data_IF_906753598532
#
_entry.id   IF_906753598532
#
_cell.length_a   1.000
_cell.length_b   1.000
_cell.length_c   1.000
_cell.angle_alpha   90.00
_cell.angle_beta   90.00
_cell.angle_gamma   90.00
#
_symmetry.space_group_name_H-M   'P 1'
#
loop_
_entity.id
_entity.type
_entity.pdbx_description
1 polymer ?
#
# COMPACT_ATOMS: atom_id res chain seq x y z
N UNK A 1 13.27 -19.33 -8.57
CA UNK A 1 12.23 -19.66 -8.17
C UNK A 1 11.26 -19.58 -7.91
N UNK A 2 10.53 -20.29 -8.85
CA UNK A 2 8.94 -20.37 -8.49
C UNK A 2 8.19 -20.86 -7.49
N UNK A 3 7.70 -19.90 -7.15
CA UNK A 3 7.17 -19.54 -5.77
C UNK A 3 5.82 -20.86 -5.86
N UNK A 4 5.82 -21.98 -5.21
CA UNK A 4 4.42 -22.88 -5.30
C UNK A 4 3.41 -22.45 -4.37
N UNK A 5 2.24 -21.98 -4.52
CA UNK A 5 1.16 -21.59 -4.22
C UNK A 5 0.61 -23.02 -3.23
N UNK A 6 0.24 -23.07 -2.30
CA UNK A 6 -0.76 -24.02 -1.94
C UNK A 6 -2.36 -24.00 -2.66
N UNK A 7 -2.93 -25.65 -2.89
CA UNK A 7 -3.75 -25.54 -3.76
C UNK A 7 -4.82 -24.93 -3.30
N UNK A 8 -5.16 -24.24 -2.23
CA UNK A 8 -6.07 -23.61 -1.74
C UNK A 8 -6.46 -22.20 -1.54
N UNK A 9 -5.33 -21.37 -1.99
CA UNK A 9 -5.26 -19.99 -2.31
C UNK A 9 -4.82 -20.39 -4.51
N UNK A 10 -5.26 -21.36 -4.96
CA UNK A 10 -5.51 -21.18 -6.32
C UNK A 10 -6.66 -20.13 -6.94
N UNK A 11 -6.43 -19.42 -7.55
CA UNK A 11 -7.52 -18.34 -8.04
C UNK A 11 -7.75 -17.29 -7.30
N UNK A 12 -7.28 -16.96 -5.96
CA UNK A 12 -6.56 -15.72 -5.35
C UNK A 12 -5.73 -15.24 -5.54
N UNK A 13 -5.47 -13.22 -5.96
CA UNK A 13 -4.14 -12.80 -5.86
C UNK A 13 -2.90 -13.23 -5.21
N UNK A 14 -2.15 -12.95 -4.90
CA UNK A 14 -1.38 -12.72 -4.13
C UNK A 14 -1.02 -12.00 -2.96
N UNK A 15 -0.89 -10.34 -3.50
CA UNK A 15 -0.96 -9.16 -3.50
C UNK A 15 -2.41 -8.15 -3.56
N UNK A 16 -2.86 -8.16 -2.68
CA UNK A 16 -4.08 -6.90 -2.81
C UNK A 16 -3.48 -5.30 -2.46
N UNK A 17 -3.78 -4.40 -3.53
CA UNK A 17 -3.32 -3.20 -3.57
C UNK A 17 -4.44 -2.05 -3.18
N UNK A 18 -4.29 -1.20 -2.41
CA UNK A 18 -5.22 -0.82 -1.47
C UNK A 18 -5.52 1.01 -2.14
N UNK A 19 -6.33 1.27 -2.82
CA UNK A 19 -6.38 2.34 -3.37
C UNK A 19 -7.52 3.98 -2.97
N UNK A 20 -7.32 4.41 -1.35
CA UNK A 20 -8.47 5.39 -1.60
C UNK A 20 -8.28 6.47 -2.35
N UNK A 21 -9.58 7.16 -2.93
CA UNK A 21 -9.61 7.87 -3.86
C UNK A 21 -11.06 9.09 -3.50
N UNK A 22 -10.48 10.28 -3.19
CA UNK A 22 -11.18 11.40 -3.81
C UNK A 22 -10.98 12.93 -4.48
N UNK A 23 -11.54 12.94 -5.32
CA UNK A 23 -11.12 14.11 -6.17
C UNK A 23 -9.73 14.13 -7.24
N UNK A 24 -9.75 13.18 -7.55
CA UNK A 24 -8.32 12.60 -7.77
C UNK A 24 -8.53 12.34 -9.47
N UNK A 25 -9.39 13.35 -10.34
CA UNK A 25 -9.44 13.61 -11.73
C UNK A 25 -8.07 13.36 -12.36
N UNK A 26 -6.96 14.11 -11.26
CA UNK A 26 -5.82 15.14 -12.20
C UNK A 26 -4.38 13.95 -12.52
N UNK A 27 -4.69 12.70 -11.05
CA UNK A 27 -3.55 12.23 -10.57
C UNK A 27 -4.14 10.38 -10.63
N UNK A 28 -4.85 9.84 -10.63
CA UNK A 28 -5.47 8.90 -10.32
C UNK A 28 -4.88 8.00 -11.27
N UNK A 29 -5.20 8.28 -12.84
CA UNK A 29 -5.01 8.09 -13.73
C UNK A 29 -3.70 7.30 -14.11
N UNK A 30 -2.44 8.39 -13.36
CA UNK A 30 -1.01 7.95 -13.69
C UNK A 30 -1.11 7.23 -12.10
N UNK A 31 -1.68 6.95 -11.15
CA UNK A 31 -1.48 5.90 -10.04
C UNK A 31 -1.79 4.71 -10.45
N UNK A 32 -2.99 4.43 -10.97
CA UNK A 32 -3.41 2.76 -11.87
C UNK A 32 -3.01 2.52 -12.74
N UNK A 33 -2.03 3.48 -13.26
CA UNK A 33 -0.62 3.49 -14.90
C UNK A 33 0.20 2.66 -14.03
N UNK A 34 0.76 3.49 -12.32
CA UNK A 34 1.88 2.68 -12.25
C UNK A 34 1.59 0.80 -11.51
N UNK A 35 0.30 0.76 -11.28
CA UNK A 35 0.41 -0.74 -10.51
C UNK A 35 0.28 -1.31 -11.66
N UNK A 36 -0.62 -0.80 -12.82
CA UNK A 36 -0.66 -1.90 -14.15
C UNK A 36 0.90 -2.28 -14.76
N UNK A 37 2.30 -0.99 -14.62
CA UNK A 37 3.43 -1.66 -14.35
C UNK A 37 4.32 -2.27 -14.13
N UNK A 38 3.32 -3.23 -12.65
CA UNK A 38 4.63 -3.63 -12.40
C UNK A 38 5.27 -4.88 -12.12
N UNK A 39 6.24 -5.39 -12.25
CA UNK A 39 6.92 -6.59 -12.80
C UNK A 39 6.25 -7.70 -12.13
N UNK A 40 5.69 -7.89 -11.10
CA UNK A 40 5.08 -8.84 -10.52
C UNK A 40 3.52 -8.68 -11.01
N UNK A 41 2.41 -10.22 -11.53
CA UNK A 41 1.29 -9.55 -12.15
C UNK A 41 0.45 -10.28 -11.34
N UNK A 42 0.58 -11.07 -10.20
CA UNK A 42 -0.59 -11.63 -10.00
C UNK A 42 -0.86 -10.68 -8.30
N UNK A 43 -1.72 -9.72 -8.78
CA UNK A 43 -2.41 -8.15 -7.37
C UNK A 43 -3.76 -8.33 -8.12
N UNK A 44 -4.67 -7.76 -6.94
CA UNK A 44 -5.93 -7.43 -7.06
C UNK A 44 -6.04 -5.38 -6.63
N UNK A 45 -6.18 -4.74 -7.52
CA UNK A 45 -6.20 -3.33 -7.14
C UNK A 45 -7.95 -2.95 -6.90
N UNK A 46 -7.74 -2.70 -5.34
CA UNK A 46 -9.11 -1.95 -4.83
C UNK A 46 -9.35 -0.65 -5.15
N UNK A 47 -9.99 -0.35 -5.29
CA UNK A 47 -10.23 1.31 -5.38
C UNK A 47 -11.58 1.57 -4.72
N UNK A 48 -11.39 2.29 -4.20
CA UNK A 48 -12.50 3.30 -3.08
C UNK A 48 -13.03 4.26 -3.62
N UNK A 49 -13.60 4.63 -4.46
CA UNK A 49 -14.07 6.15 -4.33
C UNK A 49 -15.05 7.03 -3.54
N UNK A 50 -14.44 7.43 -2.45
CA UNK A 50 -14.99 8.06 -1.62
C UNK A 50 -16.07 9.19 -1.66
N UNK A 51 -16.95 9.03 -3.34
CA UNK A 51 -17.97 9.92 -3.50
C UNK A 51 -17.16 11.48 -4.31
N UNK A 52 -16.18 11.05 -4.82
CA UNK A 52 -15.76 12.29 -6.17
C UNK A 52 -16.81 13.02 -6.74
N UNK A 53 -16.69 14.08 -6.60
CA UNK A 53 -17.60 15.08 -7.33
C UNK A 53 -17.16 15.32 -8.60
N UNK A 54 -15.63 15.34 -9.22
CA UNK A 54 -14.96 15.14 -10.39
C UNK A 54 -15.24 14.01 -11.02
N UNK A 55 -14.20 13.80 -12.61
CA UNK A 55 -14.15 12.66 -13.01
C UNK A 55 -13.38 11.36 -12.36
N UNK A 56 -13.09 11.59 -11.51
CA UNK A 56 -12.53 10.28 -10.86
C UNK A 56 -13.03 9.16 -10.63
N UNK A 57 -14.30 8.76 -10.37
CA UNK A 57 -15.01 7.44 -10.76
C UNK A 57 -15.46 7.01 -11.99
N UNK A 58 -15.53 7.93 -13.07
CA UNK A 58 -15.55 7.56 -14.27
C UNK A 58 -14.19 6.81 -14.90
N UNK A 59 -13.20 7.46 -14.73
CA UNK A 59 -11.31 7.01 -14.94
C UNK A 59 -11.51 5.98 -14.04
N UNK A 60 -12.02 5.48 -13.08
CA UNK A 60 -11.81 4.32 -12.14
C UNK A 60 -12.94 3.23 -13.04
N UNK A 61 -13.62 3.35 -12.96
CA UNK A 61 -14.79 2.34 -13.74
C UNK A 61 -13.99 1.76 -15.08
N UNK A 62 -13.43 3.66 -16.10
CA UNK A 62 -12.75 2.78 -17.42
C UNK A 62 -11.71 1.92 -17.24
N UNK A 63 -10.88 1.77 -15.69
CA UNK A 63 -9.70 1.16 -15.70
C UNK A 63 -10.85 -0.36 -15.87
N UNK A 64 -11.59 -0.44 -14.49
CA UNK A 64 -11.85 -1.73 -14.15
C UNK A 64 -12.41 -2.41 -15.39
N UNK A 65 -12.95 -1.52 -16.48
CA UNK A 65 -13.83 -2.45 -17.38
C UNK A 65 -12.22 -3.02 -18.44
N UNK A 66 -11.39 -2.67 -18.42
CA UNK A 66 -9.99 -3.02 -19.14
C UNK A 66 -9.40 -4.11 -18.73
N UNK A 67 -9.01 -4.63 -17.12
CA UNK A 67 -8.64 -5.00 -16.18
C UNK A 67 -9.46 -5.89 -15.09
N UNK A 68 -9.30 -6.97 -14.96
CA UNK A 68 -10.23 -7.74 -14.17
C UNK A 68 -9.85 -7.33 -12.79
N UNK A 69 -8.48 -7.37 -13.15
CA UNK A 69 -7.50 -7.32 -11.40
C UNK A 69 -7.99 -6.30 -10.38
N UNK A 70 -8.85 -5.17 -11.69
CA UNK A 70 -9.36 -3.73 -10.67
C UNK A 70 -10.56 -3.60 -10.43
N UNK A 71 -10.68 -3.68 -9.29
CA UNK A 71 -12.36 -3.76 -8.71
C UNK A 71 -12.44 -2.18 -8.22
N UNK A 72 -13.85 -1.73 -8.43
CA UNK A 72 -14.35 -0.41 -7.88
C UNK A 72 -15.49 -0.39 -6.80
N UNK A 73 -15.39 0.18 -5.85
CA UNK A 73 -15.90 0.68 -5.27
C UNK A 73 -16.56 2.25 -4.89
N UNK A 74 -17.81 2.25 -4.78
CA UNK A 74 -18.51 3.96 -4.54
C UNK A 74 -18.93 4.23 -3.33
N UNK A 75 -18.54 4.95 -2.58
CA UNK A 75 -19.52 5.26 -1.37
C UNK A 75 -20.64 6.48 -1.97
N UNK A 76 -21.64 6.97 -1.20
CA UNK A 76 -22.76 7.50 -1.53
C UNK A 76 -22.70 8.94 -1.22
N UNK A 77 -21.81 8.95 -0.59
CA UNK A 77 -21.37 10.28 0.74
C UNK A 77 -19.83 10.28 0.90
N UNK A 78 -18.76 11.36 1.01
CA UNK A 78 -18.07 10.92 1.53
C UNK A 78 -17.81 10.74 3.15
N UNK A 79 -17.26 9.67 3.20
CA UNK A 79 -17.13 9.47 4.90
C UNK A 79 -15.41 9.40 5.37
N UNK A 80 -14.52 9.64 4.46
CA UNK A 80 -13.15 9.72 5.22
C UNK A 80 -12.10 8.62 4.59
N UNK A 81 -11.22 8.99 4.51
CA UNK A 81 -10.10 8.69 4.08
C UNK A 81 -9.61 6.56 4.90
N UNK A 82 -10.20 7.29 6.07
CA UNK A 82 -9.80 5.54 7.20
C UNK A 82 -10.88 4.91 6.77
N UNK A 83 -11.95 5.40 6.40
CA UNK A 83 -13.42 4.09 6.45
C UNK A 83 -13.00 3.88 4.68
N UNK A 84 -12.74 4.65 3.72
CA UNK A 84 -12.08 3.90 2.40
C UNK A 84 -10.96 3.09 2.46
N UNK A 85 -9.72 2.98 3.49
CA UNK A 85 -8.96 2.20 3.33
C UNK A 85 -9.42 1.19 3.87
N UNK A 86 -10.53 1.04 5.35
CA UNK A 86 -11.30 -0.19 5.90
C UNK A 86 -11.95 -0.82 5.11
N UNK A 87 -12.80 -0.40 4.11
CA UNK A 87 -13.47 -0.71 2.81
C UNK A 87 -12.28 -1.78 2.16
N UNK A 88 -11.69 -1.02 1.86
CA UNK A 88 -10.66 -1.86 0.64
C UNK A 88 -10.15 -3.23 1.45
N UNK A 89 -9.55 -2.83 2.65
CA UNK A 89 -9.05 -3.59 3.58
C UNK A 89 -10.45 -4.55 3.61
N UNK A 90 -11.54 -5.27 3.77
CA UNK A 90 -12.48 -5.87 3.63
C UNK A 90 -13.02 -6.91 2.75
N UNK A 91 -12.31 -5.92 1.30
CA UNK A 91 -12.62 -6.55 0.16
C UNK A 91 -11.03 -7.31 -0.58
N UNK A 92 -9.75 -7.31 0.28
CA UNK A 92 -9.20 -7.54 -0.16
C UNK A 92 -8.58 -8.98 0.49
N UNK A 93 -8.16 -9.86 -1.01
CA UNK A 93 -8.27 -11.65 -0.85
C UNK A 93 -6.92 -11.90 -0.90
N UNK A 94 -5.84 -11.46 -1.44
CA UNK A 94 -4.71 -11.23 -1.23
C UNK A 94 -3.74 -11.90 0.11
N UNK A 95 -2.98 -12.44 -0.25
CA UNK A 95 -2.14 -13.00 1.15
C UNK A 95 -1.40 -11.90 1.60
N UNK A 96 -0.93 -11.03 1.17
CA UNK A 96 -0.36 -9.97 1.82
C UNK A 96 -1.23 -8.63 0.82
N UNK A 97 -0.97 -7.33 1.62
CA UNK A 97 -1.83 -5.81 1.33
C UNK A 97 -0.43 -4.96 1.41
N UNK A 98 -0.49 -4.31 0.17
CA UNK A 98 -0.19 -3.04 -0.11
C UNK A 98 -1.23 -1.84 -0.23
N UNK A 99 -0.31 -0.42 0.21
CA UNK A 99 -1.42 0.74 -0.25
C UNK A 99 -0.58 1.66 -1.28
N UNK A 100 -1.56 2.15 -1.62
CA UNK A 100 -1.06 3.43 -2.72
C UNK A 100 -1.82 4.24 -3.03
N UNK A 101 -1.76 5.48 -2.68
CA UNK A 101 -2.21 6.76 -2.70
C UNK A 101 -2.80 6.80 -4.18
N UNK A 102 -4.22 7.50 -4.11
CA UNK A 102 -4.83 8.15 -5.73
C UNK A 102 -3.53 9.18 -6.24
N UNK A 103 -2.53 9.74 -5.89
CA UNK A 103 -1.74 10.62 -6.49
C UNK A 103 -0.41 10.16 -6.11
N UNK A 104 -0.23 8.98 -5.64
CA UNK A 104 1.02 8.38 -5.43
C UNK A 104 1.68 7.54 -7.06
N UNK A 105 3.06 7.45 -7.04
CA UNK A 105 3.31 6.14 -8.23
C UNK A 105 4.23 5.21 -7.71
N UNK A 106 4.15 4.33 -7.59
CA UNK A 106 4.51 2.90 -7.55
C UNK A 106 5.76 2.09 -8.34
N UNK A 107 6.80 2.08 -7.89
CA UNK A 107 7.96 2.26 -9.02
C UNK A 107 7.88 0.13 -9.39
N UNK A 108 7.67 -0.03 -10.86
CA UNK A 108 8.04 -1.55 -11.04
C UNK A 108 7.95 -2.27 -10.66
N UNK A 109 8.91 -2.81 -9.54
CA UNK A 109 9.70 -3.90 -9.09
C UNK A 109 8.97 -4.09 -7.39
N UNK A 110 8.37 -2.70 -7.68
CA UNK A 110 7.77 -2.83 -5.64
C UNK A 110 7.65 -3.85 -5.25
N UNK A 111 6.38 -4.75 -5.91
CA UNK A 111 5.88 -5.93 -5.75
C UNK A 111 6.64 -7.02 -5.67
N UNK A 112 7.76 -7.20 -6.46
CA UNK A 112 8.17 -8.36 -6.85
C UNK A 112 9.45 -8.34 -6.03
N UNK A 113 10.20 -7.06 -5.64
CA UNK A 113 11.39 -7.28 -5.15
C UNK A 113 10.71 -7.60 -3.12
N UNK A 114 10.13 -7.25 -2.74
CA UNK A 114 9.13 -6.83 -1.44
C UNK A 114 8.45 -8.33 -1.22
N UNK A 115 7.75 -8.78 -1.71
CA UNK A 115 7.48 -9.92 -1.66
C UNK A 115 8.62 -11.49 -1.66
N UNK A 116 9.53 -10.82 -2.43
CA UNK A 116 10.70 -11.83 -2.39
C UNK A 116 11.41 -11.47 -1.05
N UNK A 117 11.35 -10.52 -0.47
CA UNK A 117 12.01 -10.06 1.17
C UNK A 117 11.01 -10.66 2.07
N UNK A 118 10.18 -10.30 2.32
CA UNK A 118 9.27 -11.46 3.22
C UNK A 118 9.15 -12.77 3.67
N UNK A 119 8.95 -13.21 1.96
CA UNK A 119 8.86 -14.60 1.75
C UNK A 119 10.07 -15.18 2.44
N UNK A 120 11.09 -14.77 1.97
CA UNK A 120 12.62 -15.13 2.01
C UNK A 120 13.23 -15.29 3.46
N UNK A 121 12.56 -13.89 4.23
CA UNK A 121 13.09 -14.01 5.56
C UNK A 121 11.44 -13.98 7.04
N UNK A 122 10.90 -15.11 5.98
CA UNK A 122 9.21 -15.38 6.90
C UNK A 122 9.08 -13.85 7.59
N UNK A 123 9.17 -13.30 6.90
CA UNK A 123 8.90 -12.07 7.47
C UNK A 123 6.89 -11.08 8.02
N UNK A 124 6.31 -10.24 8.71
CA UNK A 124 5.46 -10.01 8.64
C UNK A 124 5.13 -8.74 8.05
N UNK A 125 6.46 -8.22 7.73
CA UNK A 125 5.99 -6.71 6.88
C UNK A 125 7.64 -6.66 6.30
N UNK A 126 7.13 -5.78 4.86
CA UNK A 126 8.70 -5.10 4.38
C UNK A 126 8.23 -3.78 4.21
N UNK A 127 9.73 -2.47 4.61
CA UNK A 127 9.18 -1.32 4.57
C UNK A 127 10.50 -1.14 3.38
N UNK A 128 10.07 0.34 2.99
CA UNK A 128 10.71 0.35 1.40
C UNK A 128 11.02 2.26 2.02
N UNK A 129 12.43 2.42 1.33
CA UNK A 129 12.43 3.90 0.90
C UNK A 129 11.55 4.45 -0.34
N UNK A 130 11.29 5.74 0.04
CA UNK A 130 10.79 6.42 -1.15
C UNK A 130 11.16 7.88 -1.06
N UNK A 131 10.35 9.01 -2.36
CA UNK A 131 11.10 10.20 -2.46
C UNK A 131 9.27 11.04 -2.67
N UNK A 132 9.15 12.24 -1.88
CA UNK A 132 8.42 12.74 -2.32
C UNK A 132 8.70 13.79 -3.19
N UNK A 133 8.08 13.55 -4.57
CA UNK A 133 8.27 14.30 -5.32
C UNK A 133 7.48 15.84 -5.68
N UNK A 134 7.80 16.92 -5.45
CA UNK A 134 7.41 18.64 -5.80
C UNK A 134 6.83 18.88 -7.32
N UNK A 135 5.83 18.71 -7.43
CA UNK A 135 5.15 19.10 -9.06
C UNK A 135 4.80 20.67 -9.00
N UNK A 136 5.13 21.77 -10.28
CA UNK A 136 4.99 22.80 -10.34
C UNK A 136 3.41 22.81 -10.82
N UNK A 137 2.57 23.76 -11.21
CA UNK A 137 1.68 24.10 -11.33
C UNK A 137 1.34 23.36 -12.92
N UNK A 138 2.29 23.33 -14.02
CA UNK A 138 2.32 22.87 -15.19
C UNK A 138 2.86 21.27 -15.57
N UNK A 139 2.81 20.63 -14.30
CA UNK A 139 3.22 19.33 -14.62
C UNK A 139 4.76 19.08 -14.20
N UNK A 140 5.66 19.81 -13.94
CA UNK A 140 7.07 19.85 -14.13
C UNK A 140 7.64 19.67 -12.70
N UNK A 141 8.69 18.79 -12.70
CA UNK A 141 9.46 18.16 -11.52
C UNK A 141 10.15 19.48 -10.97
N UNK A 142 9.72 19.78 -9.36
CA UNK A 142 10.65 20.79 -9.15
C UNK A 142 11.55 20.85 -7.85
N UNK A 143 11.36 19.74 -7.42
CA UNK A 143 11.97 18.85 -6.25
C UNK A 143 11.92 17.77 -5.81
N UNK A 144 12.74 16.93 -5.45
CA UNK A 144 12.80 15.59 -4.70
C UNK A 144 13.35 15.79 -3.14
N UNK A 145 12.61 14.69 -2.35
CA UNK A 145 12.91 14.60 -1.23
C UNK A 145 12.66 13.49 -0.63
N UNK A 146 14.01 13.01 -0.73
CA UNK A 146 14.07 11.43 -0.33
C UNK A 146 13.92 11.12 1.24
N UNK A 147 13.43 9.71 1.06
CA UNK A 147 13.60 9.42 2.85
C UNK A 147 13.72 7.69 2.45
N UNK A 148 14.88 7.79 3.33
CA UNK A 148 16.00 6.39 2.81
C UNK A 148 15.81 5.98 4.20
N UNK A 149 15.89 4.85 4.27
CA UNK A 149 15.94 3.97 5.38
C UNK A 149 16.92 2.73 4.93
N UNK A 150 17.58 2.48 5.84
CA UNK A 150 18.71 1.60 5.86
C UNK A 150 18.57 -0.43 5.79
N UNK A 151 18.90 -0.76 4.78
CA UNK A 151 18.67 -2.31 4.53
C UNK A 151 18.92 -3.24 5.90
N UNK A 152 18.28 -3.90 6.60
CA UNK A 152 17.55 -4.70 7.63
C UNK A 152 17.07 -5.29 7.94
N UNK A 153 17.18 -6.73 8.51
CA UNK A 153 15.98 -7.67 8.57
C UNK A 153 16.19 -8.00 10.14
N UNK A 154 15.08 -7.29 10.96
CA UNK A 154 14.48 -8.20 12.24
C UNK A 154 14.22 -9.08 12.45
N UNK A 155 14.98 -10.07 13.42
CA UNK A 155 14.15 -11.43 13.94
C UNK A 155 13.05 -11.24 15.12
N UNK A 156 13.26 -9.79 15.57
CA UNK A 156 12.12 -9.85 16.67
C UNK A 156 11.96 -8.38 17.22
N UNK A 157 10.92 -8.09 17.68
CA UNK A 157 10.54 -6.74 17.87
C UNK A 157 11.21 -5.63 18.95
N UNK A 158 12.07 -6.78 19.70
CA UNK A 158 13.49 -5.92 20.59
C UNK A 158 14.60 -5.11 19.28
N UNK A 159 14.50 -5.68 18.35
CA UNK A 159 15.56 -5.23 17.56
C UNK A 159 14.73 -4.07 16.85
N UNK A 160 13.59 -4.19 16.54
CA UNK A 160 12.88 -3.26 15.53
C UNK A 160 12.58 -1.79 16.51
N UNK A 161 12.61 -2.16 17.83
CA UNK A 161 12.27 -1.04 18.52
C UNK A 161 14.22 -0.22 19.22
N UNK A 162 14.86 -1.29 18.96
CA UNK A 162 16.65 -0.80 19.43
C UNK A 162 17.03 -0.18 17.95
N UNK A 163 16.76 0.10 17.03
CA UNK A 163 16.70 0.56 15.40
C UNK A 163 15.35 1.68 14.98
N UNK A 164 15.09 1.84 16.01
CA UNK A 164 13.79 2.79 15.82
C UNK A 164 13.96 3.76 15.10
N UNK A 165 15.19 4.75 14.96
CA UNK A 165 15.99 5.89 14.37
C UNK A 165 15.76 5.24 12.38
N UNK A 166 15.76 4.25 12.08
CA UNK A 166 16.47 3.80 11.05
C UNK A 166 14.50 3.22 10.33
N UNK A 167 13.89 2.90 11.57
CA UNK A 167 12.41 2.34 11.24
C UNK A 167 11.79 3.57 11.02
N UNK A 168 11.49 4.42 12.03
CA UNK A 168 11.25 5.67 12.07
C UNK A 168 11.06 7.00 10.78
N UNK A 169 11.65 6.51 9.83
CA UNK A 169 12.10 6.96 8.48
C UNK A 169 11.06 6.85 7.32
N UNK A 170 10.44 5.55 7.49
CA UNK A 170 9.27 4.98 6.53
C UNK A 170 7.83 4.77 7.41
N UNK A 171 7.50 4.80 8.69
CA UNK A 171 6.74 5.02 9.57
C UNK A 171 5.18 5.89 9.14
N UNK A 172 5.69 7.37 8.84
CA UNK A 172 4.92 8.37 8.45
C UNK A 172 3.73 7.65 7.00
N UNK A 173 3.66 6.63 6.23
CA UNK A 173 3.37 6.68 5.32
C UNK A 173 3.23 4.97 4.93
N UNK A 174 1.68 4.64 5.17
CA UNK A 174 1.06 3.25 5.10
C UNK A 174 1.87 2.20 3.56
N UNK A 175 1.70 3.36 2.61
CA UNK A 175 1.89 3.06 1.28
C UNK A 175 3.49 2.73 1.28
N UNK A 176 4.57 2.72 2.04
CA UNK A 176 5.56 2.33 2.20
C UNK A 176 5.82 0.88 2.90
N UNK A 177 5.08 0.13 2.68
CA UNK A 177 4.72 -1.41 3.35
C UNK A 177 3.88 -2.21 2.14
N UNK A 178 4.46 -3.62 2.63
CA UNK A 178 4.20 -4.95 2.48
C UNK A 178 3.81 -5.30 3.30
N UNK A 179 2.40 -5.84 3.84
CA UNK A 179 2.26 -6.59 5.16
C UNK A 179 1.45 -7.63 4.94
N UNK A 180 1.52 -8.94 5.70
CA UNK A 180 0.68 -10.01 5.77
C UNK A 180 -0.28 -10.00 6.02
N UNK A 181 -1.56 -10.21 5.67
CA UNK A 181 -2.85 -10.12 5.72
C UNK A 181 -3.00 -10.56 6.67
N UNK A 182 -2.62 -11.92 7.27
CA UNK A 182 -3.22 -13.13 8.50
C UNK A 182 -2.72 -12.22 10.15
N UNK A 183 -1.49 -11.66 9.66
CA UNK A 183 -1.13 -10.78 10.90
C UNK A 183 -2.03 -9.74 10.97
N UNK A 184 -2.13 -9.16 10.03
CA UNK A 184 -2.86 -8.07 10.05
C UNK A 184 -4.82 -8.48 10.81
N UNK A 185 -5.34 -9.11 10.29
CA UNK A 185 -6.26 -10.22 10.59
C UNK A 185 -6.56 -10.53 12.23
N UNK A 186 -5.37 -11.20 12.44
CA UNK A 186 -5.33 -11.43 13.57
C UNK A 186 -4.95 -10.42 14.94
N UNK A 187 -4.68 -9.75 14.65
CA UNK A 187 -4.46 -8.58 15.61
C UNK A 187 -5.42 -7.32 15.47
N UNK A 188 -6.62 -7.67 14.74
CA UNK A 188 -7.75 -6.95 14.34
C UNK A 188 -7.15 -5.40 14.18
N UNK A 189 -5.73 -5.33 13.75
CA UNK A 189 -5.33 -4.01 13.03
C UNK A 189 -6.01 -3.81 11.68
N UNK A 190 -6.14 -2.02 12.23
CA UNK A 190 -7.40 -1.46 10.99
C UNK A 190 -7.12 -0.17 11.17
N UNK A 191 -7.70 1.03 10.17
CA UNK A 191 -7.44 2.27 10.54
C UNK A 191 -8.33 2.40 11.34
N UNK A 192 -8.58 3.81 11.96
CA UNK A 192 -9.17 4.44 13.25
C UNK A 192 -10.10 5.55 12.52
N UNK A 193 -11.83 4.77 11.90
CA UNK A 193 -12.25 5.63 11.38
C UNK A 193 -12.48 7.04 12.24
N UNK A 194 -12.07 7.61 13.14
CA UNK A 194 -12.19 9.25 13.72
C UNK A 194 -11.22 9.69 12.73
N UNK A 195 -10.24 9.12 12.07
CA UNK A 195 -9.16 10.16 10.95
C UNK A 195 -10.11 9.84 9.89
N UNK A 196 -10.39 11.35 9.48
CA UNK A 196 -11.33 11.56 8.05
C UNK A 196 -10.42 12.12 6.92
N UNK A 197 -8.98 13.11 7.51
CA UNK A 197 -8.54 13.62 6.70
C UNK A 197 -6.73 13.71 7.12
N UNK A 198 -6.20 12.36 7.24
CA UNK A 198 -4.85 12.30 7.65
C UNK A 198 -4.85 11.50 9.41
N UNK A 199 -3.65 11.43 9.19
CA UNK A 199 -3.21 11.13 10.65
C UNK A 199 -3.23 9.60 10.73
N UNK A 200 -4.21 8.97 9.86
CA UNK A 200 -4.31 7.07 10.03
C UNK A 200 -3.41 6.09 10.07
N UNK A 201 -2.67 7.01 9.05
CA UNK A 201 -1.23 6.18 8.53
C UNK A 201 -0.42 5.86 9.91
N UNK A 202 -0.07 6.87 10.50
CA UNK A 202 0.77 6.98 11.82
C UNK A 202 0.29 6.19 12.98
N UNK A 203 -1.41 6.19 13.10
CA UNK A 203 -1.19 5.04 14.27
C UNK A 203 -2.00 3.65 13.67
N UNK A 204 -1.67 3.54 12.67
CA UNK A 204 -1.87 1.86 11.47
C UNK A 204 -0.71 1.42 12.15
N UNK A 205 0.67 2.24 11.44
CA UNK A 205 2.03 1.66 12.01
C UNK A 205 2.27 1.82 13.20
N UNK A 206 2.06 2.76 14.08
CA UNK A 206 1.81 2.18 15.45
C UNK A 206 1.60 0.43 15.87
N UNK A 207 -0.05 0.61 15.47
CA UNK A 207 -0.20 -0.18 15.90
C UNK A 207 0.58 -1.99 14.99
N UNK A 208 0.82 -1.83 13.88
CA UNK A 208 1.40 -2.85 13.56
C UNK A 208 2.75 -3.20 14.29
N UNK A 209 3.68 -1.76 14.80
CA UNK A 209 4.88 -2.38 15.29
C UNK A 209 4.54 -2.52 17.00
N UNK A 210 3.45 -2.44 17.76
CA UNK A 210 2.97 -3.12 18.59
C UNK A 210 2.91 -4.84 18.94
N UNK A 211 3.16 -5.42 17.73
CA UNK A 211 2.66 -6.74 17.43
C UNK A 211 3.67 -7.44 16.26
N UNK A 212 4.11 -6.59 15.44
CA UNK A 212 5.29 -7.09 14.67
C UNK A 212 6.58 -7.52 15.40
N UNK A 213 6.76 -9.05 14.68
CA UNK A 213 7.96 -10.09 15.63
C UNK A 213 9.19 -9.59 14.49
N UNK A 214 9.01 -10.07 12.92
CA UNK A 214 9.91 -10.56 12.17
C UNK A 214 9.38 -9.12 10.66
N UNK A 215 10.14 -8.41 10.53
CA UNK A 215 10.41 -7.47 9.54
C UNK A 215 11.55 -7.34 9.04
N UNK A 216 11.38 -6.66 7.45
CA UNK A 216 12.51 -6.40 6.96
C UNK A 216 12.37 -4.74 5.97
N UNK A 217 13.47 -4.29 5.84
CA UNK A 217 13.65 -3.05 5.45
C UNK A 217 14.32 -3.13 4.10
N UNK A 218 14.24 -2.34 3.13
CA UNK A 218 14.87 -2.05 1.71
C UNK A 218 15.26 -0.57 1.77
N UNK A 219 16.19 -0.17 1.05
CA UNK A 219 16.82 0.80 1.01
C UNK A 219 16.46 1.33 -0.23
N UNK A 220 15.91 0.64 -1.49
CA UNK A 220 15.64 0.93 -2.60
C UNK A 220 14.36 1.87 -2.49
N UNK A 221 14.29 2.81 -3.46
CA UNK A 221 13.25 3.74 -3.64
C UNK A 221 12.02 3.07 -4.52
N UNK A 222 11.04 2.94 -4.44
CA UNK A 222 10.15 2.33 -4.89
C UNK A 222 8.88 3.64 -4.78
#
# INVERSE_FOLDING_TARGET
LKLVRNEATLGMPKVSILMPAYNAERYIGTAIESVLSQSYDDWELIIVDDASDDNTGAICERYASKDKRIKTLRHTENKGISIGKNEALRHASGDYIAFCDDDDIMASKTLEDNLYLVEENNAQIARWSYKTVKISSENVVIGEIPRICRNNIYHNREEIFRDYENVHEVLSCDWTGLYDRKFLNRHNIKFNEKYRYGGEDTEFNILTLQYVERMVMSSEIY
#
